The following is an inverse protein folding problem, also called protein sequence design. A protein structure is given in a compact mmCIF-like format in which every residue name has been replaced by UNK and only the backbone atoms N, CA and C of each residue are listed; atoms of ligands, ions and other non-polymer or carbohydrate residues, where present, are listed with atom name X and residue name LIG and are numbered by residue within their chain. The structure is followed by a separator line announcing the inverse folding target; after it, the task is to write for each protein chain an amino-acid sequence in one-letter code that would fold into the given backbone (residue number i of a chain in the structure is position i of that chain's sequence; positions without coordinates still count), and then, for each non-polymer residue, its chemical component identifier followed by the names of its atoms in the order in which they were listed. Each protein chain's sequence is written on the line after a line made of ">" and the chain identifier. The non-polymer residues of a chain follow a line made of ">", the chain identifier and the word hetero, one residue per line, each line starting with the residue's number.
data_IF_547421518457
#
_entry.id   IF_547421518457
#
_cell.length_a   1.000
_cell.length_b   1.000
_cell.length_c   1.000
_cell.angle_alpha   90.00
_cell.angle_beta   90.00
_cell.angle_gamma   90.00
#
_symmetry.space_group_name_H-M   'P 1'
#
loop_
_entity.id
_entity.type
_entity.pdbx_description
1 polymer ?
#
# COMPACT_ATOMS: atom_id res chain seq x y z
N UNK A 1 -3.21 -26.78 -10.53
CA UNK A 1 -2.53 -25.67 -11.38
C UNK A 1 -2.80 -24.34 -10.25
N UNK A 2 -1.76 -24.09 -9.66
CA UNK A 2 -1.97 -23.17 -8.64
C UNK A 2 -1.75 -21.72 -9.44
N UNK A 3 -2.46 -20.87 -9.73
CA UNK A 3 -2.19 -19.50 -9.92
C UNK A 3 -1.25 -18.55 -9.37
N UNK A 4 0.07 -19.02 -10.06
CA UNK A 4 1.07 -17.83 -9.19
C UNK A 4 1.14 -16.66 -9.49
N UNK A 5 0.01 -16.04 -8.17
CA UNK A 5 0.48 -14.53 -8.69
C UNK A 5 1.53 -13.65 -9.11
N UNK A 6 1.17 -12.87 -10.13
CA UNK A 6 1.92 -12.39 -10.60
C UNK A 6 2.98 -11.16 -9.68
N UNK A 7 2.69 -11.21 -8.04
CA UNK A 7 2.56 -10.56 -7.20
C UNK A 7 4.20 -10.03 -6.80
N UNK A 8 4.82 -9.12 -6.91
CA UNK A 8 6.18 -8.89 -6.51
C UNK A 8 5.76 -9.47 -4.92
N UNK A 9 7.66 -9.60 -4.77
CA UNK A 9 7.64 -10.41 -3.45
C UNK A 9 7.35 -8.64 -1.76
N UNK A 10 7.49 -7.83 -2.80
CA UNK A 10 6.78 -6.86 -1.31
C UNK A 10 5.46 -7.00 -1.42
N UNK A 11 4.63 -7.00 -2.43
CA UNK A 11 3.03 -7.03 -2.34
C UNK A 11 2.77 -8.51 -1.49
N UNK A 12 3.50 -9.39 -1.79
CA UNK A 12 3.22 -10.71 -1.21
C UNK A 12 3.39 -10.66 0.48
N UNK A 13 4.27 -9.61 0.86
CA UNK A 13 4.44 -9.19 2.61
C UNK A 13 3.46 -8.54 2.71
N UNK A 14 3.39 -7.65 2.26
CA UNK A 14 2.25 -6.96 2.76
C UNK A 14 0.87 -7.49 2.84
N UNK A 15 0.37 -8.34 1.45
CA UNK A 15 -1.14 -8.67 1.81
C UNK A 15 -1.00 -10.21 3.11
N UNK A 16 0.46 -10.65 2.71
CA UNK A 16 0.90 -11.38 4.11
C UNK A 16 -0.03 -10.61 5.30
N UNK A 17 0.95 -9.71 5.46
CA UNK A 17 0.92 -8.69 7.10
C UNK A 17 -0.85 -8.90 7.39
N UNK A 18 -1.51 -8.16 6.04
CA UNK A 18 -3.04 -7.90 6.15
C UNK A 18 -3.53 -9.38 6.59
N UNK A 19 -3.64 -10.02 5.31
CA UNK A 19 -4.10 -11.38 5.77
C UNK A 19 -3.92 -12.40 7.49
N UNK A 20 -3.08 -12.01 8.01
CA UNK A 20 -2.80 -12.35 9.40
C UNK A 20 -2.19 -11.70 10.32
N UNK A 21 -2.29 -10.27 10.32
CA UNK A 21 -1.69 -9.39 11.23
C UNK A 21 -2.95 -8.73 11.37
N UNK A 22 -3.77 -7.89 10.26
CA UNK A 22 -5.06 -7.61 10.63
C UNK A 22 -5.77 -8.30 10.74
N UNK A 23 -5.76 -9.11 10.05
CA UNK A 23 -7.22 -10.75 9.68
C UNK A 23 -7.81 -10.50 8.99
N UNK A 24 -7.11 -9.38 7.59
CA UNK A 24 -8.48 -9.28 6.55
C UNK A 24 -8.35 -10.66 6.19
N UNK A 25 -10.25 -11.14 5.77
CA UNK A 25 -10.65 -12.10 5.26
C UNK A 25 -10.33 -12.54 3.71
N UNK A 26 -10.27 -11.07 3.29
CA UNK A 26 -9.64 -11.36 1.82
C UNK A 26 -8.34 -10.10 1.11
N UNK A 27 -8.02 -10.97 0.71
CA UNK A 27 -6.35 -10.43 0.11
C UNK A 27 -6.60 -10.78 -1.19
N UNK A 28 -6.11 -9.61 -2.07
CA UNK A 28 -6.20 -9.24 -3.62
C UNK A 28 -4.93 -9.00 -3.88
N UNK A 29 -3.95 -9.10 -5.02
CA UNK A 29 -3.06 -8.42 -5.58
C UNK A 29 -3.08 -8.41 -6.68
N UNK A 30 -2.14 -6.77 -7.59
CA UNK A 30 -2.64 -6.43 -8.56
C UNK A 30 -3.74 -6.31 -8.93
N UNK A 31 -4.92 -5.60 -8.82
CA UNK A 31 -6.28 -5.35 -8.70
C UNK A 31 -6.62 -4.39 -9.72
N UNK A 32 -7.03 -4.36 -10.86
CA UNK A 32 -7.21 -4.06 -12.15
C UNK A 32 -9.22 -3.44 -12.30
N UNK A 33 -9.18 -2.33 -12.58
CA UNK A 33 -10.58 -2.59 -13.00
C UNK A 33 -10.85 -2.87 -14.41
N UNK A 34 -12.09 -3.58 -14.56
CA UNK A 34 -12.56 -4.41 -15.93
C UNK A 34 -13.32 -3.07 -17.03
N UNK A 35 -12.92 -1.75 -16.51
CA UNK A 35 -13.91 -0.86 -17.90
C UNK A 35 -12.82 -0.30 -19.27
N UNK A 36 -13.43 -0.40 -20.24
CA UNK A 36 -12.67 -0.15 -21.37
C UNK A 36 -11.82 0.78 -21.16
N UNK A 37 -10.58 0.40 -20.91
CA UNK A 37 -9.93 2.24 -21.47
C UNK A 37 -9.14 2.19 -19.71
N UNK A 38 -9.23 1.57 -19.00
CA UNK A 38 -9.12 2.41 -17.54
C UNK A 38 -7.53 0.79 -17.06
N UNK A 39 -6.40 1.68 -17.51
CA UNK A 39 -5.12 1.21 -17.06
C UNK A 39 -4.78 1.08 -15.55
N UNK A 40 -5.84 1.26 -14.50
CA UNK A 40 -5.12 0.94 -13.17
C UNK A 40 -4.93 -0.16 -12.65
N UNK A 41 -4.21 -0.12 -11.55
CA UNK A 41 -3.69 -1.14 -10.94
C UNK A 41 -3.10 -1.02 -9.50
N UNK A 42 -4.27 -1.68 -8.75
CA UNK A 42 -3.99 -1.66 -6.93
C UNK A 42 -2.53 -2.26 -6.93
N UNK A 43 -1.81 -2.08 -6.00
CA UNK A 43 -0.44 -3.50 -5.73
C UNK A 43 -1.53 -4.60 -4.58
N UNK A 44 -2.07 -4.38 -3.46
CA UNK A 44 -2.86 -4.98 -2.63
C UNK A 44 -3.93 -4.12 -2.44
N UNK A 45 -5.42 -4.76 -2.15
CA UNK A 45 -6.62 -4.63 -1.65
C UNK A 45 -6.61 -5.44 -0.91
N UNK A 46 -7.01 -5.05 0.28
CA UNK A 46 -7.37 -6.53 1.40
C UNK A 46 -8.26 -5.72 2.24
N UNK A 47 -9.29 -6.59 3.16
CA UNK A 47 -10.87 -6.38 3.05
C UNK A 47 -10.90 -6.98 4.67
N UNK A 48 -10.87 -6.37 6.05
CA UNK A 48 -11.26 -6.39 7.26
C UNK A 48 -12.89 -6.36 7.55
N UNK A 49 -13.72 -7.63 8.13
CA UNK A 49 -14.97 -7.26 8.39
C UNK A 49 -14.99 -7.48 9.92
N UNK A 50 -14.04 -7.30 10.47
CA UNK A 50 -13.76 -7.59 11.86
C UNK A 50 -14.98 -6.91 12.96
N UNK A 51 -15.58 -7.35 13.80
CA UNK A 51 -16.26 -6.77 14.82
C UNK A 51 -17.95 -5.69 13.90
N UNK A 52 -17.94 -6.46 12.67
CA UNK A 52 -19.25 -6.06 11.84
C UNK A 52 -18.82 -4.24 11.14
N UNK A 53 -17.28 -4.40 11.29
CA UNK A 53 -17.07 -3.25 10.36
C UNK A 53 -16.33 -3.46 9.49
N UNK A 54 -16.85 -3.26 8.11
CA UNK A 54 -16.05 -3.43 6.94
C UNK A 54 -14.95 -2.49 6.15
N UNK A 55 -13.78 -2.60 6.72
CA UNK A 55 -12.59 -1.42 6.12
C UNK A 55 -11.94 -2.53 4.97
N UNK A 56 -11.94 -1.75 4.01
CA UNK A 56 -11.39 -1.41 2.35
C UNK A 56 -10.14 -0.96 2.14
N UNK A 57 -8.56 -1.58 2.57
CA UNK A 57 -7.38 -1.42 2.24
C UNK A 57 -6.92 -1.40 0.88
N UNK A 58 -7.05 -0.16 0.09
CA UNK A 58 -5.79 0.02 -0.61
C UNK A 58 -4.30 0.26 -0.57
N UNK A 59 -3.40 -0.38 -0.49
CA UNK A 59 -2.38 -0.14 -0.72
C UNK A 59 -1.36 -0.28 -1.98
N UNK A 60 -0.76 0.80 -2.06
CA UNK A 60 0.64 0.98 -2.95
C UNK A 60 1.72 0.23 -2.76
N UNK A 61 2.76 0.11 -2.91
CA UNK A 61 3.65 -0.90 -2.76
C UNK A 61 5.26 -0.61 -3.36
N UNK A 62 5.90 0.53 -2.47
CA UNK A 62 7.14 0.44 -3.43
C UNK A 62 8.37 0.09 -2.75
N UNK A 63 9.00 -1.23 -3.60
CA UNK A 63 10.00 -1.82 -2.98
C UNK A 63 11.65 -1.28 -3.37
N UNK A 64 11.48 -0.38 -4.01
CA UNK A 64 13.27 0.40 -4.24
C UNK A 64 14.17 0.33 -2.76
N UNK A 65 14.44 0.25 -2.83
CA UNK A 65 15.56 0.24 -1.93
C UNK A 65 16.56 1.63 -1.87
N UNK A 66 16.25 2.41 -3.19
CA UNK A 66 17.25 3.23 -3.31
C UNK A 66 17.02 5.29 -3.02
N UNK A 67 15.80 4.71 -2.64
CA UNK A 67 15.31 5.92 -1.95
C UNK A 67 14.46 7.27 -2.48
N UNK A 68 14.35 7.17 -3.88
CA UNK A 68 12.97 7.68 -4.84
C UNK A 68 12.34 6.58 -5.28
N UNK A 69 11.21 7.04 -5.42
CA UNK A 69 9.83 6.15 -5.61
C UNK A 69 10.20 6.16 -6.89
N UNK A 70 9.57 7.32 -7.84
CA UNK A 70 9.33 7.43 -8.91
C UNK A 70 10.61 8.33 -9.65
N UNK A 71 11.05 8.46 -11.29
CA UNK A 71 11.76 8.73 -11.66
C UNK A 71 11.16 9.62 -13.11
N UNK A 72 11.21 10.64 -13.35
CA UNK A 72 10.54 11.53 -14.33
C UNK A 72 10.57 13.04 -13.77
N UNK A 73 9.52 13.73 -14.77
CA UNK A 73 9.44 15.22 -14.47
C UNK A 73 8.07 15.87 -14.40
N UNK A 74 7.59 16.66 -13.27
CA UNK A 74 6.77 17.05 -12.97
C UNK A 74 6.06 17.78 -13.81
N UNK A 75 4.75 17.37 -13.96
CA UNK A 75 3.77 18.65 -14.70
C UNK A 75 3.29 19.42 -14.45
N UNK A 76 3.08 19.52 -13.21
CA UNK A 76 2.82 20.73 -12.08
C UNK A 76 3.55 21.21 -11.31
N UNK A 77 3.51 22.66 -11.03
CA UNK A 77 4.18 23.37 -9.54
C UNK A 77 4.06 23.35 -8.14
N UNK A 78 2.83 21.87 -8.49
CA UNK A 78 2.02 21.89 -6.98
C UNK A 78 2.93 21.73 -5.71
N UNK A 79 3.57 20.48 -6.03
CA UNK A 79 5.19 19.93 -5.61
C UNK A 79 6.27 20.81 -5.39
N UNK A 80 6.43 21.83 -5.78
CA UNK A 80 7.21 22.56 -6.26
C UNK A 80 8.80 22.84 -5.09
N UNK A 81 7.90 22.96 -3.77
CA UNK A 81 8.61 23.27 -2.63
C UNK A 81 9.11 21.48 -1.89
N UNK A 82 8.87 20.42 -2.53
CA UNK A 82 9.23 19.15 -2.07
C UNK A 82 10.53 18.99 -2.86
N UNK A 83 11.73 19.37 -3.02
CA UNK A 83 13.13 18.68 -3.33
C UNK A 83 12.67 18.73 -4.88
N UNK A 84 13.72 17.83 -5.48
CA UNK A 84 14.27 17.59 -7.01
C UNK A 84 12.83 17.31 -7.36
N UNK A 85 13.15 17.85 -9.36
CA UNK A 85 12.08 17.54 -10.24
C UNK A 85 11.40 15.91 -9.88
N UNK A 86 12.33 14.44 -9.43
CA UNK A 86 12.17 13.50 -9.25
C UNK A 86 11.30 13.23 -8.04
N UNK A 87 11.53 14.00 -6.75
CA UNK A 87 10.45 13.79 -5.99
C UNK A 87 9.32 14.51 -5.67
N UNK A 88 9.01 15.72 -6.64
CA UNK A 88 7.45 16.40 -7.05
C UNK A 88 7.20 15.41 -7.92
N UNK A 89 7.44 15.01 -8.77
CA UNK A 89 7.16 13.58 -10.11
C UNK A 89 6.74 12.59 -9.24
N UNK A 90 7.32 12.23 -8.39
CA UNK A 90 7.10 11.10 -7.26
C UNK A 90 5.55 11.22 -6.49
N UNK A 91 5.83 12.68 -6.03
CA UNK A 91 4.30 13.15 -5.16
C UNK A 91 2.79 12.83 -6.35
N UNK A 92 3.29 13.65 -7.50
CA UNK A 92 2.47 13.95 -8.45
C UNK A 92 1.62 11.85 -9.11
N UNK A 93 2.78 11.44 -9.57
CA UNK A 93 2.29 10.05 -9.59
C UNK A 93 1.88 9.09 -8.48
N UNK A 94 1.90 9.84 -7.21
CA UNK A 94 1.31 8.81 -6.06
C UNK A 94 0.08 9.45 -5.72
N UNK A 95 -0.59 10.89 -6.04
CA UNK A 95 -1.24 11.78 -6.20
C UNK A 95 -2.39 11.44 -6.98
N UNK A 96 -1.88 10.80 -8.05
CA UNK A 96 -3.21 10.29 -9.56
C UNK A 96 -2.75 8.76 -9.39
N UNK A 97 -2.26 8.27 -8.34
CA UNK A 97 -2.58 6.79 -8.15
C UNK A 97 -3.74 6.67 -6.67
N UNK A 98 -3.66 7.32 -6.08
CA UNK A 98 -4.74 7.44 -4.62
C UNK A 98 -5.67 7.88 -4.95
N UNK A 99 -5.87 8.61 -6.08
CA UNK A 99 -7.12 9.21 -6.60
C UNK A 99 -7.60 8.15 -7.23
N UNK A 100 -6.72 7.09 -7.88
CA UNK A 100 -7.49 6.17 -8.55
C UNK A 100 -8.20 4.98 -7.82
N UNK A 101 -7.21 4.80 -7.21
CA UNK A 101 -7.40 3.32 -6.45
C UNK A 101 -8.74 3.67 -5.15
N UNK A 102 -8.91 5.22 -4.91
CA UNK A 102 -10.13 5.52 -3.74
C UNK A 102 -11.54 5.26 -4.81
N UNK A 103 -10.98 5.94 -5.68
CA UNK A 103 -12.27 6.06 -6.71
C UNK A 103 -12.58 4.27 -7.56
N UNK A 104 -12.10 3.40 -7.46
CA UNK A 104 -11.79 1.67 -7.90
C UNK A 104 -12.83 1.34 -6.58
N UNK A 105 -11.82 1.90 -5.21
CA UNK A 105 -12.48 0.73 -4.05
C UNK A 105 -13.95 1.36 -3.40
N UNK A 106 -14.14 2.58 -3.82
CA UNK A 106 -15.29 3.07 -3.19
C UNK A 106 -16.27 2.87 -4.22
N UNK A 107 -16.20 2.24 -5.65
CA UNK A 107 -16.92 2.09 -6.42
C UNK A 107 -17.45 0.94 -6.51
N UNK A 108 -16.53 -0.47 -6.21
CA UNK A 108 -16.59 -1.45 -6.04
C UNK A 108 -17.25 -2.18 -4.58
N UNK A 109 -16.53 -1.27 -3.71
CA UNK A 109 -16.88 -1.74 -2.48
C UNK A 109 -18.28 -0.02 -1.82
N UNK A 110 -19.03 0.06 -2.61
CA UNK A 110 -19.50 1.10 -2.01
C UNK A 110 -20.58 0.83 -0.83
N UNK A 111 -20.72 0.25 -0.25
CA UNK A 111 -21.47 0.15 1.10
C UNK A 111 -20.25 -0.09 2.21
N UNK A 112 -18.91 -0.32 2.35
CA UNK A 112 -18.17 -0.30 3.07
C UNK A 112 -17.95 0.55 4.12
N UNK A 113 -17.71 0.70 5.58
CA UNK A 113 -17.60 1.21 6.44
C UNK A 113 -16.69 2.57 6.46
N UNK A 114 -15.59 2.08 6.04
CA UNK A 114 -14.36 2.81 6.01
C UNK A 114 -13.27 1.95 4.59
N UNK A 115 -12.54 2.80 4.64
CA UNK A 115 -11.35 3.30 3.68
C UNK A 115 -10.26 3.74 3.91
N UNK A 116 -9.33 3.07 3.76
CA UNK A 116 -7.98 3.44 4.05
C UNK A 116 -7.14 2.99 2.75
N UNK A 117 -6.27 4.34 2.47
CA UNK A 117 -5.20 4.44 1.76
C UNK A 117 -3.72 4.23 2.36
N UNK A 118 -3.17 3.34 1.82
CA UNK A 118 -1.42 2.99 2.20
C UNK A 118 -0.64 3.19 1.20
N UNK A 119 0.34 3.63 1.56
CA UNK A 119 1.70 3.54 1.15
C UNK A 119 2.50 2.94 1.58
N UNK A 120 3.13 1.44 1.22
CA UNK A 120 4.25 0.75 1.71
C UNK A 120 5.14 1.50 1.32
N UNK A 121 6.49 1.30 1.92
CA UNK A 121 7.93 1.04 1.48
C UNK A 121 8.87 1.09 2.74
N UNK A 122 9.67 0.37 2.21
CA UNK A 122 10.71 -0.30 3.16
C UNK A 122 12.08 0.76 3.71
N UNK A 123 11.99 1.71 2.88
CA UNK A 123 13.38 2.82 2.63
C UNK A 123 12.92 4.06 1.69
N UNK A 124 12.56 5.30 1.85
CA UNK A 124 12.59 6.52 1.52
C UNK A 124 13.66 7.79 2.69
N UNK A 125 14.08 8.11 1.75
CA UNK A 125 14.57 9.35 1.80
C UNK A 125 14.00 10.05 2.91
N UNK A 126 15.15 10.25 3.90
CA UNK A 126 14.18 11.46 5.16
C UNK A 126 14.14 13.08 4.14
N UNK A 127 13.26 13.95 4.66
CA UNK A 127 13.42 15.31 4.61
C UNK A 127 12.52 15.22 3.10
N UNK A 128 12.82 16.25 2.41
CA UNK A 128 11.64 16.73 1.50
C UNK A 128 10.54 15.63 0.72
N UNK A 129 11.01 14.82 0.90
CA UNK A 129 10.21 13.46 0.09
C UNK A 129 9.41 13.17 1.78
N UNK A 130 9.82 12.91 2.41
CA UNK A 130 8.47 12.36 3.65
C UNK A 130 7.62 13.53 3.89
N UNK A 131 8.62 14.66 3.80
CA UNK A 131 7.91 16.20 4.24
C UNK A 131 6.48 16.23 2.93
N UNK A 132 6.90 15.81 2.10
CA UNK A 132 6.01 16.32 0.73
C UNK A 132 4.75 14.67 0.86
N UNK A 133 4.77 13.61 1.28
CA UNK A 133 4.47 12.86 1.54
C UNK A 133 2.84 13.03 2.54
N UNK A 134 3.98 13.42 3.62
CA UNK A 134 2.89 13.96 4.88
C UNK A 134 1.82 15.09 4.26
N UNK A 135 2.72 16.15 3.97
CA UNK A 135 1.67 17.41 2.82
C UNK A 135 0.77 16.73 2.04
N UNK A 136 0.92 15.47 0.83
CA UNK A 136 -0.43 14.86 0.18
C UNK A 136 -0.98 14.17 0.96
N UNK A 137 -0.79 13.20 1.96
CA UNK A 137 -1.71 12.96 3.18
C UNK A 137 -2.87 14.31 3.35
N UNK A 138 -2.03 14.97 3.72
CA UNK A 138 -3.03 15.83 4.47
C UNK A 138 -4.04 16.84 3.31
N UNK A 139 -3.14 16.96 1.95
CA UNK A 139 -4.27 17.62 1.11
C UNK A 139 -5.25 16.58 0.42
N UNK A 140 -5.39 15.32 0.28
CA UNK A 140 -6.18 14.16 0.13
C UNK A 140 -7.28 14.55 1.45
N UNK A 141 -6.83 14.51 2.62
CA UNK A 141 -7.67 14.73 3.51
C UNK A 141 -8.82 15.55 3.62
N UNK A 142 -7.73 16.57 3.95
CA UNK A 142 -8.49 18.14 3.90
C UNK A 142 -9.38 18.39 2.60
N UNK A 143 -8.90 18.62 1.54
CA UNK A 143 -9.43 19.22 0.17
C UNK A 143 -10.51 18.36 -0.56
N UNK A 144 -11.32 19.12 -0.21
CA UNK A 144 -13.31 18.64 -0.88
C UNK A 144 -12.59 18.92 -2.34
N UNK A 145 -12.28 19.44 -2.83
CA UNK A 145 -11.74 19.03 -4.48
C UNK A 145 -11.02 17.99 -4.77
N UNK A 146 -10.46 16.92 -3.66
CA UNK A 146 -10.23 15.94 -3.79
C UNK A 146 -10.95 14.76 -4.06
N UNK A 147 -11.91 14.73 -3.44
CA UNK A 147 -12.98 13.92 -3.40
C UNK A 147 -12.95 12.55 -2.75
N UNK A 148 -11.57 12.53 -1.81
CA UNK A 148 -11.26 11.74 -1.05
C UNK A 148 -11.50 11.73 0.17
N UNK A 149 -11.32 12.51 0.86
CA UNK A 149 -12.23 12.86 2.34
C UNK A 149 -11.21 12.09 3.52
N UNK A 150 -9.87 11.25 3.03
CA UNK A 150 -9.07 10.56 3.86
C UNK A 150 -7.84 10.55 3.70
N UNK A 151 -6.53 10.74 4.23
CA UNK A 151 -5.38 10.82 4.15
C UNK A 151 -4.86 9.17 3.68
N UNK A 152 -3.60 9.35 4.03
CA UNK A 152 -2.50 8.00 3.39
C UNK A 152 -2.08 7.89 4.69
N UNK A 153 -2.26 6.60 5.08
CA UNK A 153 -1.33 5.81 6.11
C UNK A 153 0.20 5.27 5.31
N UNK A 154 0.94 6.32 5.99
CA UNK A 154 1.96 6.05 5.83
C UNK A 154 3.26 5.01 6.19
N UNK A 155 2.99 3.38 5.95
CA UNK A 155 3.72 2.83 6.24
C UNK A 155 5.14 2.97 5.98
N UNK A 156 5.92 3.50 6.10
CA UNK A 156 7.27 3.79 5.67
C UNK A 156 8.54 4.07 6.69
N UNK A 157 9.99 3.83 6.12
CA UNK A 157 10.81 3.22 7.02
C UNK A 157 10.66 2.66 8.21
N UNK A 158 10.60 3.56 9.52
CA UNK A 158 10.75 2.72 10.47
C UNK A 158 9.19 1.99 10.80
N UNK A 159 8.12 2.39 10.72
CA UNK A 159 6.82 1.72 10.41
C UNK A 159 6.55 1.00 9.82
N UNK A 160 7.76 0.55 8.88
CA UNK A 160 7.65 -0.14 7.42
C UNK A 160 8.31 -1.72 8.36
N UNK A 161 9.40 -1.67 9.03
CA UNK A 161 10.29 -2.66 9.73
C UNK A 161 9.42 -3.46 10.52
N UNK A 162 8.35 -2.13 11.36
CA UNK A 162 7.77 -2.87 12.48
C UNK A 162 7.01 -3.77 12.22
N UNK A 163 5.96 -3.31 11.23
CA UNK A 163 5.08 -4.07 10.35
C UNK A 163 5.63 -4.92 10.10
N UNK A 164 6.58 -5.59 9.18
CA UNK A 164 7.19 -6.63 9.04
C UNK A 164 7.73 -7.98 10.23
N UNK A 165 8.48 -6.76 11.38
CA UNK A 165 8.95 -7.60 12.24
C UNK A 165 7.46 -8.05 12.86
N UNK A 166 6.74 -7.60 13.45
CA UNK A 166 5.14 -8.59 13.47
C UNK A 166 4.80 -9.55 12.79
N UNK A 167 4.77 -9.58 11.97
CA UNK A 167 4.75 -10.89 10.72
C UNK A 167 5.76 -11.71 10.79
N UNK A 168 7.05 -11.52 10.84
CA UNK A 168 8.25 -12.48 11.48
C UNK A 168 7.65 -12.67 12.73
N UNK A 169 7.35 -12.37 13.78
CA UNK A 169 7.59 -12.94 15.16
C UNK A 169 6.12 -13.74 15.33
N UNK A 170 5.21 -13.55 15.01
CA UNK A 170 4.10 -14.30 13.96
C UNK A 170 4.73 -15.22 13.52
N UNK A 171 5.32 -15.35 12.40
CA UNK A 171 5.47 -16.34 11.78
C UNK A 171 6.89 -17.34 12.74
N UNK A 172 7.31 -17.05 13.34
CA UNK A 172 7.93 -17.71 14.61
C UNK A 172 7.21 -18.67 15.75
N UNK A 173 6.28 -18.11 15.82
CA UNK A 173 5.39 -19.21 16.29
C UNK A 173 4.53 -19.86 16.13
N UNK A 174 3.72 -19.65 14.89
CA UNK A 174 2.99 -20.43 14.07
C UNK A 174 3.62 -21.21 13.32
N UNK A 175 3.09 -22.29 12.77
CA UNK A 175 3.81 -23.27 11.95
C UNK A 175 2.13 -23.93 10.62
N UNK A 176 0.84 -23.54 11.31
CA UNK A 176 0.15 -23.64 9.93
C UNK A 176 0.37 -22.43 9.05
N UNK A 177 -0.05 -23.71 7.73
CA UNK A 177 -0.22 -22.87 6.52
C UNK A 177 -1.24 -22.24 6.06
N UNK A 178 -0.93 -20.86 5.99
CA UNK A 178 -2.25 -19.96 5.49
C UNK A 178 -2.13 -19.72 3.98
N UNK A 179 -1.65 -20.64 3.24
CA UNK A 179 -2.04 -19.87 1.89
C UNK A 179 -1.14 -18.92 1.45
N UNK A 180 -0.70 -18.14 2.60
CA UNK A 180 0.33 -16.39 1.75
C UNK A 180 1.92 -17.43 1.49
N UNK A 181 2.48 -16.57 0.66
CA UNK A 181 3.97 -17.47 0.20
C UNK A 181 4.98 -16.88 0.85
N UNK A 182 4.51 -15.09 1.06
CA UNK A 182 5.60 -14.70 1.70
C UNK A 182 6.07 -15.14 3.26
N UNK A 183 4.70 -15.33 4.12
CA UNK A 183 4.81 -15.60 5.40
C UNK A 183 5.17 -16.57 5.17
N UNK A 184 4.98 -17.98 4.43
CA UNK A 184 5.30 -19.09 4.53
C UNK A 184 6.83 -19.21 4.66
N UNK A 185 7.64 -18.32 3.47
CA UNK A 185 9.20 -18.23 3.31
C UNK A 185 9.58 -17.26 4.80
N UNK A 186 8.95 -16.59 5.56
CA UNK A 186 9.35 -15.88 6.84
C UNK A 186 9.35 -17.31 8.26
N UNK A 187 8.08 -18.13 7.88
CA UNK A 187 7.90 -19.35 8.80
C UNK A 187 9.25 -20.09 8.58
N UNK A 188 9.74 -20.76 7.31
CA UNK A 188 10.72 -21.61 7.09
C UNK A 188 12.14 -20.92 7.73
N UNK A 189 12.11 -19.49 7.28
CA UNK A 189 13.26 -18.84 7.99
C UNK A 189 13.50 -18.99 9.44
N UNK A 190 12.62 -18.43 10.08
CA UNK A 190 11.99 -18.17 11.72
C UNK A 190 12.58 -20.33 12.24
N UNK A 191 12.33 -21.21 11.95
CA UNK A 191 12.30 -22.33 12.15
C UNK A 191 13.31 -23.16 11.49
N UNK A 192 14.46 -22.61 11.03
CA UNK A 192 15.85 -23.47 10.32
C UNK A 192 16.01 -23.95 12.45
N UNK A 193 17.11 -24.77 11.58
CA UNK A 193 18.02 -25.20 13.26
C UNK A 193 19.40 -25.23 12.58
#
# INVERSE_FOLDING_TARGET
>A
MGMVSNAQVGELLVGGYHALVTDAEVVSYNSRSKADGEQMEIDVVAIDSSDGIQTVYACEVVTHLGGAAYSGTPETDKWADYGNDSYQYSLEKLESKFRSDYEYVTRVFDDADEYVLQLWAPSLADGYLTDGLEALSADLEANDESGIGTGIDLVINETYTERIEELRTLAATETKSYGEPAFRFLQILEHLR
#
